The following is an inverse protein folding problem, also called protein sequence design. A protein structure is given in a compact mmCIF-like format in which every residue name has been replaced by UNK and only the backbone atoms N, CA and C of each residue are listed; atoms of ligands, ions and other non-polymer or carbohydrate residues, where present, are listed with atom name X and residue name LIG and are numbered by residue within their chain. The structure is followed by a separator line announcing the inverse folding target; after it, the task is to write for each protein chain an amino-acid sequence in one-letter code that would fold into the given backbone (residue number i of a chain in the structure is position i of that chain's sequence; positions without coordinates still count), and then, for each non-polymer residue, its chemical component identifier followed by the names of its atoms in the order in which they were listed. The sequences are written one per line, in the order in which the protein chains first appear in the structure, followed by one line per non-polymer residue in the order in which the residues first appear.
data_IF_236770614106
#
_entry.id   IF_236770614106
#
_cell.length_a   1.000
_cell.length_b   1.000
_cell.length_c   1.000
_cell.angle_alpha   90.00
_cell.angle_beta   90.00
_cell.angle_gamma   90.00
#
_symmetry.space_group_name_H-M   'P 1'
#
loop_
_entity.id
_entity.type
_entity.pdbx_description
1 polymer ?
#
# COMPACT_ATOMS: atom_id res chain seq x y z
N UNK A 1 30.97 18.55 38.34
CA UNK A 1 29.34 18.47 38.74
C UNK A 1 29.05 18.51 37.46
N UNK A 2 29.10 19.74 36.49
CA UNK A 2 28.77 20.41 34.89
C UNK A 2 29.05 19.87 34.27
N UNK A 3 29.89 18.64 33.68
CA UNK A 3 30.70 18.02 32.76
C UNK A 3 29.50 16.54 33.23
N UNK A 4 29.52 15.94 33.87
CA UNK A 4 28.74 14.98 34.28
C UNK A 4 27.29 15.22 34.02
N UNK A 5 26.74 16.64 34.35
CA UNK A 5 25.21 16.79 33.84
C UNK A 5 25.42 17.27 32.58
N UNK A 6 26.17 17.42 31.52
CA UNK A 6 26.22 17.40 30.44
C UNK A 6 25.91 16.02 29.23
N UNK A 7 26.54 15.45 30.04
CA UNK A 7 27.12 13.84 29.39
C UNK A 7 25.84 13.22 29.74
N UNK A 8 25.08 13.24 30.89
CA UNK A 8 23.74 12.60 30.94
C UNK A 8 22.36 13.21 30.18
N UNK A 9 23.12 14.78 29.69
CA UNK A 9 21.69 15.54 29.16
C UNK A 9 21.77 14.76 27.06
N UNK A 10 23.10 14.91 27.38
CA UNK A 10 23.29 14.10 25.46
C UNK A 10 22.72 12.57 25.60
N UNK A 11 23.30 12.07 26.44
CA UNK A 11 22.65 10.51 27.08
C UNK A 11 21.53 10.39 26.53
N UNK A 12 20.51 10.92 27.81
CA UNK A 12 18.92 11.30 27.77
C UNK A 12 18.67 11.52 26.20
N UNK A 13 19.26 12.49 25.37
CA UNK A 13 18.73 13.11 23.87
C UNK A 13 19.07 11.58 22.50
N UNK A 14 20.07 11.51 22.96
CA UNK A 14 20.42 10.23 22.01
C UNK A 14 19.18 9.01 22.02
N UNK A 15 19.35 8.97 23.97
CA UNK A 15 18.36 7.43 24.08
C UNK A 15 16.88 7.56 23.72
N UNK A 16 16.08 9.38 23.68
CA UNK A 16 14.88 9.62 23.28
C UNK A 16 14.78 9.53 21.19
N UNK A 17 16.05 10.03 21.03
CA UNK A 17 15.87 9.99 19.45
C UNK A 17 15.81 8.46 18.89
N UNK A 18 16.61 7.70 19.45
CA UNK A 18 16.38 6.34 19.13
C UNK A 18 15.31 5.77 19.34
N UNK A 19 14.52 5.82 20.54
CA UNK A 19 13.18 5.95 20.43
C UNK A 19 12.10 5.95 19.70
N UNK A 20 12.54 7.25 19.20
CA UNK A 20 11.33 7.66 17.69
C UNK A 20 11.39 6.78 17.18
N UNK A 21 13.30 6.92 16.12
CA UNK A 21 13.42 6.20 15.32
C UNK A 21 12.60 4.61 15.40
N UNK A 22 13.19 4.00 16.52
CA UNK A 22 12.58 2.70 16.71
C UNK A 22 10.76 2.49 16.11
N UNK A 23 10.36 3.60 17.35
CA UNK A 23 9.02 3.41 16.99
C UNK A 23 8.70 3.99 15.74
N UNK A 24 9.40 5.05 14.57
CA UNK A 24 8.94 5.50 13.67
C UNK A 24 8.76 4.11 12.38
N UNK A 25 10.05 3.19 12.68
CA UNK A 25 10.51 2.00 12.30
C UNK A 25 9.46 0.63 11.99
N UNK A 26 8.70 0.91 13.41
CA UNK A 26 7.43 -0.02 13.49
C UNK A 26 6.49 0.39 13.17
N UNK A 27 6.20 1.33 13.21
CA UNK A 27 4.99 2.16 12.72
C UNK A 27 5.04 1.91 10.86
N UNK A 28 6.09 2.25 10.32
CA UNK A 28 5.96 2.10 8.91
C UNK A 28 6.13 0.59 8.47
N UNK A 29 6.65 -0.15 8.93
CA UNK A 29 6.44 -1.78 8.55
C UNK A 29 5.18 -1.99 9.21
N UNK A 30 4.26 -1.81 9.94
CA UNK A 30 2.53 -1.48 9.87
C UNK A 30 2.19 -0.48 9.06
N UNK A 31 2.35 0.30 8.63
CA UNK A 31 1.61 0.37 7.43
C UNK A 31 2.27 -0.01 5.73
N UNK A 32 3.39 -0.71 5.72
CA UNK A 32 3.71 -1.20 4.64
C UNK A 32 2.50 -2.68 4.75
N UNK A 33 2.49 -3.27 5.89
CA UNK A 33 1.65 -4.55 6.09
C UNK A 33 0.06 -4.13 5.62
N UNK A 34 -0.90 -3.31 6.46
CA UNK A 34 -1.99 -2.40 6.31
C UNK A 34 -2.17 -2.71 4.68
N UNK A 35 -1.28 -1.35 3.91
CA UNK A 35 -1.28 -1.35 2.55
C UNK A 35 -1.26 -2.63 1.67
N UNK A 36 -0.55 -3.53 2.37
CA UNK A 36 -0.66 -4.79 1.77
C UNK A 36 -1.67 -5.78 1.50
N UNK A 37 -2.51 -5.16 2.96
CA UNK A 37 -4.37 -6.30 3.14
C UNK A 37 -4.89 -5.45 2.73
N UNK A 38 -4.86 -3.99 2.31
CA UNK A 38 -5.78 -3.35 1.27
C UNK A 38 -5.73 -3.67 -0.06
N UNK A 39 -4.51 -3.96 -0.71
CA UNK A 39 -4.67 -4.42 -1.94
C UNK A 39 -5.04 -5.61 -2.19
N UNK A 40 -4.54 -7.11 -1.18
CA UNK A 40 -5.15 -7.90 -1.23
C UNK A 40 -6.44 -7.62 -1.43
N UNK A 41 -7.46 -7.33 -0.63
CA UNK A 41 -8.82 -7.21 -0.33
C UNK A 41 -9.51 -7.06 -1.41
N UNK A 42 -8.52 -5.49 -2.11
CA UNK A 42 -9.58 -4.98 -3.44
C UNK A 42 -9.10 -6.11 -4.62
N UNK A 43 -8.13 -6.52 -4.59
CA UNK A 43 -7.99 -7.81 -5.62
C UNK A 43 -8.91 -8.69 -5.36
N UNK A 44 -9.01 -9.30 -4.39
CA UNK A 44 -10.09 -10.45 -4.12
C UNK A 44 -11.13 -9.78 -4.57
N UNK A 45 -11.68 -8.38 -4.17
CA UNK A 45 -12.76 -8.05 -4.23
C UNK A 45 -13.32 -7.74 -5.93
N UNK A 46 -12.36 -7.35 -6.89
CA UNK A 46 -12.32 -7.72 -8.31
C UNK A 46 -12.14 -8.84 -8.66
N UNK A 47 -11.64 -9.94 -7.94
CA UNK A 47 -11.64 -11.14 -8.82
C UNK A 47 -13.03 -12.05 -8.47
N UNK A 48 -13.76 -11.60 -7.66
CA UNK A 48 -14.91 -12.30 -7.39
C UNK A 48 -16.38 -10.96 -8.09
N UNK A 49 -16.01 -9.83 -8.04
CA UNK A 49 -16.93 -8.79 -9.20
C UNK A 49 -16.75 -9.52 -10.85
N UNK A 50 -15.66 -9.71 -10.97
CA UNK A 50 -15.29 -10.09 -12.50
C UNK A 50 -15.76 -11.72 -12.93
N UNK A 51 -15.64 -12.72 -11.93
CA UNK A 51 -16.55 -14.15 -11.56
C UNK A 51 -18.19 -13.86 -11.68
N UNK A 52 -18.42 -12.94 -10.99
CA UNK A 52 -20.10 -12.93 -11.32
C UNK A 52 -20.49 -12.25 -12.61
N UNK A 53 -19.65 -11.19 -12.81
CA UNK A 53 -20.34 -10.58 -14.36
C UNK A 53 -20.21 -11.74 -15.41
N UNK A 54 -18.82 -12.25 -15.26
CA UNK A 54 -18.32 -13.52 -16.20
C UNK A 54 -20.16 -14.58 -16.64
N UNK A 55 -20.07 -14.82 -15.39
CA UNK A 55 -20.60 -15.77 -15.04
C UNK A 55 -22.11 -15.36 -15.52
N UNK A 56 -22.66 -13.86 -15.63
CA UNK A 56 -24.17 -13.53 -15.71
C UNK A 56 -23.96 -13.38 -17.53
N UNK A 57 -22.84 -13.04 -17.97
CA UNK A 57 -23.01 -12.33 -19.39
C UNK A 57 -22.73 -14.09 -19.84
N UNK A 58 -22.65 -15.00 -19.49
CA UNK A 58 -22.58 -16.83 -20.16
C UNK A 58 -24.04 -17.14 -19.95
N UNK A 59 -24.84 -16.45 -18.77
CA UNK A 59 -26.04 -17.11 -18.93
C UNK A 59 -27.07 -16.54 -20.41
N UNK A 60 -27.56 -17.56 -20.72
CA UNK A 60 -28.66 -17.58 -22.12
C UNK A 60 -29.42 -16.61 -21.83
N UNK A 61 -29.98 -15.99 -20.87
CA UNK A 61 -31.13 -15.25 -20.82
C UNK A 61 -30.32 -13.84 -21.01
N UNK A 62 -30.84 -13.12 -21.30
CA UNK A 62 -30.12 -11.32 -21.20
C UNK A 62 -30.35 -10.55 -20.33
N UNK A 63 -29.38 -10.06 -19.65
CA UNK A 63 -29.48 -9.68 -18.25
C UNK A 63 -30.68 -8.14 -18.18
N UNK A 64 -31.58 -7.82 -17.48
CA UNK A 64 -32.83 -7.01 -17.95
C UNK A 64 -31.96 -5.35 -17.74
N UNK A 65 -32.58 -4.61 -18.13
CA UNK A 65 -32.25 -3.09 -17.89
C UNK A 65 -31.11 -2.47 -19.06
N UNK A 66 -30.72 -3.38 -20.10
CA UNK A 66 -29.65 -3.31 -20.87
C UNK A 66 -28.20 -3.26 -20.23
N UNK A 67 -27.79 -4.28 -18.70
CA UNK A 67 -26.76 -4.45 -17.94
C UNK A 67 -25.67 -5.09 -18.99
N UNK A 68 -26.01 -6.00 -20.40
CA UNK A 68 -25.11 -6.90 -20.79
C UNK A 68 -23.49 -5.04 -21.28
N UNK A 69 -24.45 -3.98 -21.84
CA UNK A 69 -23.63 -2.90 -22.22
C UNK A 69 -22.37 -2.41 -21.12
N UNK A 70 -22.87 -2.41 -19.98
CA UNK A 70 -22.29 -1.72 -18.72
C UNK A 70 -21.53 -3.09 -18.20
N UNK A 71 -21.50 -4.36 -18.46
CA UNK A 71 -20.90 -4.94 -18.19
C UNK A 71 -19.41 -5.39 -18.77
N UNK A 72 -19.54 -5.13 -20.37
CA UNK A 72 -18.48 -4.92 -21.81
C UNK A 72 -17.44 -4.30 -20.83
N UNK A 73 -17.99 -2.49 -20.44
CA UNK A 73 -17.06 -1.65 -19.81
C UNK A 73 -16.68 -1.63 -18.26
N UNK A 74 -17.18 -2.44 -17.56
CA UNK A 74 -17.06 -2.80 -16.47
C UNK A 74 -15.50 -3.79 -16.13
N UNK A 75 -15.69 -5.17 -16.81
CA UNK A 75 -14.95 -6.14 -16.89
C UNK A 75 -13.33 -5.55 -17.33
N UNK A 76 -12.97 -4.77 -18.39
CA UNK A 76 -11.62 -4.28 -18.53
C UNK A 76 -11.15 -3.65 -18.05
N UNK A 77 -12.08 -2.62 -16.73
CA UNK A 77 -11.72 -1.65 -16.03
C UNK A 77 -11.62 -2.78 -14.37
N UNK A 78 -12.43 -3.56 -14.35
CA UNK A 78 -11.92 -4.02 -12.93
C UNK A 78 -10.68 -5.13 -13.72
N UNK A 79 -10.60 -5.61 -14.62
CA UNK A 79 -9.28 -6.39 -15.03
C UNK A 79 -7.62 -5.36 -15.00
N UNK A 80 -8.08 -3.77 -15.99
CA UNK A 80 -6.96 -3.57 -15.34
C UNK A 80 -6.81 -2.69 -13.81
N UNK A 81 -7.60 -2.43 -13.00
CA UNK A 81 -7.46 -2.64 -11.31
C UNK A 81 -6.44 -3.40 -11.05
N UNK A 82 -7.23 -4.65 -11.23
CA UNK A 82 -7.08 -5.93 -10.29
C UNK A 82 -5.35 -6.14 -10.97
N UNK A 83 -4.61 -5.74 -12.25
CA UNK A 83 -3.15 -5.85 -12.75
C UNK A 83 -2.55 -4.49 -12.42
N UNK A 84 -2.98 -3.59 -11.87
CA UNK A 84 -2.72 -2.61 -10.93
C UNK A 84 -1.97 -3.43 -9.79
N UNK A 85 -3.10 -4.17 -8.61
CA UNK A 85 -3.17 -4.38 -7.67
C UNK A 85 -1.76 -5.63 -7.77
N UNK A 86 -2.16 -6.40 -8.73
CA UNK A 86 -0.66 -7.56 -8.84
C UNK A 86 0.73 -6.59 -8.92
N UNK A 87 0.39 -5.01 -9.21
CA UNK A 87 2.13 -5.09 -9.65
C UNK A 87 2.42 -4.28 -7.93
N UNK A 88 1.62 -4.12 -7.15
CA UNK A 88 2.15 -3.60 -5.61
C UNK A 88 2.44 -4.78 -5.15
N UNK A 89 2.16 -6.07 -5.38
CA UNK A 89 3.06 -7.37 -4.91
C UNK A 89 4.34 -7.73 -5.21
N UNK A 90 4.85 -7.10 -6.57
CA UNK A 90 6.14 -7.18 -6.94
C UNK A 90 7.13 -6.63 -6.34
N UNK A 91 8.22 -7.28 -5.88
CA UNK A 91 9.67 -7.01 -5.13
C UNK A 91 10.24 -5.65 -5.52
N UNK A 92 10.36 -4.77 -5.30
CA UNK A 92 11.10 -3.56 -5.36
C UNK A 92 12.32 -3.48 -5.50
N UNK A 93 13.33 -3.89 -6.28
CA UNK A 93 14.66 -4.04 -6.04
C UNK A 93 15.13 -2.53 -5.67
N UNK A 94 15.02 -2.42 -4.65
CA UNK A 94 15.52 -0.87 -4.19
C UNK A 94 16.70 -1.18 -3.66
N UNK A 95 18.05 -1.65 -4.33
CA UNK A 95 19.49 -1.81 -4.11
C UNK A 95 19.96 -0.78 -3.92
N UNK A 96 19.54 0.42 -4.49
CA UNK A 96 20.20 1.85 -4.45
C UNK A 96 19.88 2.65 -3.20
N UNK A 97 18.75 1.91 -2.04
CA UNK A 97 18.84 2.62 -0.88
C UNK A 97 19.04 2.20 -0.08
N UNK A 98 19.72 0.43 0.15
CA UNK A 98 19.95 -0.19 1.42
C UNK A 98 21.68 0.77 1.97
N UNK A 99 22.02 1.52 0.95
CA UNK A 99 23.19 1.50 1.48
C UNK A 99 23.39 2.26 2.20
N UNK A 100 24.47 2.71 3.82
CA UNK A 100 24.74 3.68 4.36
C UNK A 100 25.18 4.56 3.67
N UNK A 101 25.04 5.99 4.36
CA UNK A 101 25.96 7.05 3.44
C UNK A 101 27.24 6.80 2.97
N UNK A 102 28.33 5.76 3.63
CA UNK A 102 29.80 5.72 3.69
C UNK A 102 29.66 4.79 3.10
N UNK A 103 28.67 4.12 2.09
CA UNK A 103 28.60 2.49 1.16
C UNK A 103 29.01 1.35 2.45
N UNK A 104 29.12 1.14 4.29
CA UNK A 104 28.86 0.25 4.77
C UNK A 104 27.90 -0.56 4.64
N UNK A 105 28.09 -1.80 5.11
CA UNK A 105 26.70 -2.89 5.31
C UNK A 105 26.16 -2.22 6.19
N UNK A 106 24.88 -2.40 5.86
CA UNK A 106 23.23 -2.17 7.03
C UNK A 106 23.31 -3.36 7.83
N UNK A 107 23.43 -3.53 9.33
CA UNK A 107 23.52 -4.74 10.03
C UNK A 107 21.61 -5.00 10.55
N UNK A 108 21.19 -3.94 9.95
CA UNK A 108 19.74 -3.83 10.37
C UNK A 108 18.73 -4.64 9.11
N UNK A 109 19.54 -4.39 7.75
CA UNK A 109 18.43 -5.00 6.60
C UNK A 109 18.75 -6.11 6.62
N UNK A 110 18.08 -7.15 5.92
CA UNK A 110 17.92 -8.06 6.15
C UNK A 110 18.79 -9.03 4.78
N UNK A 111 18.62 -8.07 3.65
CA UNK A 111 20.03 -8.60 2.38
C UNK A 111 21.27 -8.52 2.80
N UNK A 112 21.47 -7.56 3.68
CA UNK A 112 22.87 -7.57 4.21
C UNK A 112 23.38 -8.14 5.11
N UNK A 113 22.84 -8.85 6.36
CA UNK A 113 22.43 -9.71 6.82
C UNK A 113 22.73 -11.39 6.14
N UNK A 114 21.90 -11.32 5.23
CA UNK A 114 22.30 -12.71 4.70
C UNK A 114 22.77 -12.82 3.84
N UNK A 115 24.20 -11.94 3.92
CA UNK A 115 25.18 -12.33 3.16
C UNK A 115 26.48 -12.50 4.44
N UNK A 116 25.57 -12.53 5.68
CA UNK A 116 27.01 -12.74 6.63
C UNK A 116 26.95 -14.74 7.22
N UNK A 117 27.79 -15.46 7.45
CA UNK A 117 27.66 -16.77 7.91
C UNK A 117 26.71 -16.71 9.34
N UNK A 118 26.17 -17.65 9.49
CA UNK A 118 24.87 -18.09 10.66
C UNK A 118 25.73 -17.27 12.08
N UNK A 119 26.84 -17.66 12.15
CA UNK A 119 28.03 -17.37 13.47
C UNK A 119 28.17 -15.93 13.25
N UNK A 120 28.57 -15.49 12.68
CA UNK A 120 29.01 -13.71 12.73
C UNK A 120 28.48 -12.47 12.43
N UNK A 121 27.11 -12.49 12.97
CA UNK A 121 26.13 -11.71 12.76
C UNK A 121 25.93 -10.71 14.24
N UNK A 122 26.48 -11.54 15.50
CA UNK A 122 26.30 -11.12 17.14
C UNK A 122 27.71 -10.53 17.11
N UNK A 123 28.77 -10.81 16.45
CA UNK A 123 29.89 -10.26 16.44
C UNK A 123 30.01 -9.22 15.62
N UNK A 124 29.39 -8.70 14.58
CA UNK A 124 29.36 -7.88 13.48
C UNK A 124 28.57 -6.78 13.91
N UNK A 125 27.21 -7.30 14.20
CA UNK A 125 26.00 -6.12 15.32
C UNK A 125 26.83 -5.41 16.35
N UNK A 126 27.46 -6.67 17.44
CA UNK A 126 28.07 -5.45 18.40
C UNK A 126 29.27 -5.18 18.43
N UNK A 127 30.20 -4.78 17.26
CA UNK A 127 31.20 -4.17 16.70
C UNK A 127 30.96 -2.88 16.25
N UNK A 128 29.36 -2.78 15.17
CA UNK A 128 29.01 -1.80 14.95
C UNK A 128 28.16 -1.05 15.69
N UNK A 129 26.89 -1.45 16.42
CA UNK A 129 26.63 -1.26 17.33
C UNK A 129 26.26 -1.08 18.53
N UNK A 130 27.27 -1.23 19.08
CA UNK A 130 27.84 -1.33 20.49
C UNK A 130 28.33 -0.02 21.13
N UNK A 131 27.50 0.51 21.87
CA UNK A 131 27.67 2.46 22.19
C UNK A 131 28.93 2.68 23.11
N UNK A 132 29.96 3.49 22.54
CA UNK A 132 30.93 3.57 23.93
C UNK A 132 30.13 4.33 25.38
N UNK A 133 31.50 3.98 26.10
CA UNK A 133 30.71 4.43 27.50
C UNK A 133 30.41 5.87 27.94
N UNK A 134 29.31 6.19 27.86
CA UNK A 134 28.43 7.56 28.35
C UNK A 134 27.68 7.79 27.26
N UNK A 135 27.64 6.81 26.13
CA UNK A 135 26.33 7.27 24.71
C UNK A 135 25.38 5.93 25.17
N UNK A 136 24.18 6.48 24.37
CA UNK A 136 23.04 5.21 24.34
C UNK A 136 22.98 4.37 23.25
N UNK A 137 23.09 5.29 22.06
CA UNK A 137 23.22 4.49 20.95
C UNK A 137 24.74 5.07 19.79
N UNK A 138 24.87 4.51 19.39
CA UNK A 138 26.14 4.66 17.79
C UNK A 138 25.09 5.84 17.15
N UNK A 139 25.85 6.48 16.37
CA UNK A 139 25.50 7.00 14.97
C UNK A 139 25.20 6.33 13.95
N UNK A 140 26.23 5.22 13.92
CA UNK A 140 26.05 4.48 12.53
C UNK A 140 24.68 3.57 12.73
N UNK A 141 24.40 3.16 14.37
CA UNK A 141 23.08 2.63 14.46
C UNK A 141 21.93 3.17 13.99
N UNK A 142 21.54 4.79 14.51
CA UNK A 142 20.37 5.78 14.09
C UNK A 142 20.76 5.99 12.69
N UNK A 143 21.47 6.21 12.06
CA UNK A 143 21.86 6.66 10.55
C UNK A 143 21.08 5.42 9.85
N UNK A 144 21.59 3.98 10.24
CA UNK A 144 20.97 2.78 9.78
C UNK A 144 19.46 2.68 9.51
N UNK A 145 18.80 2.48 11.50
CA UNK A 145 17.58 2.76 11.60
C UNK A 145 16.75 3.94 10.58
N UNK A 146 17.51 5.64 10.82
CA UNK A 146 16.54 6.29 9.80
C UNK A 146 16.34 6.10 8.62
N UNK A 147 17.25 5.10 8.49
CA UNK A 147 17.54 4.50 6.46
C UNK A 147 16.13 3.86 6.18
N UNK A 148 16.42 2.45 7.13
CA UNK A 148 14.66 1.91 7.26
C UNK A 148 13.75 2.42 7.35
N UNK A 149 13.52 3.65 8.38
CA UNK A 149 12.40 4.30 8.42
C UNK A 149 12.00 4.97 6.93
N UNK A 150 13.10 5.27 6.15
CA UNK A 150 12.84 6.44 5.23
C UNK A 150 12.56 5.44 4.03
N UNK A 151 13.30 4.21 3.77
CA UNK A 151 12.60 3.12 3.21
C UNK A 151 11.32 2.01 2.96
N UNK A 152 11.08 2.00 4.59
CA UNK A 152 9.92 1.53 4.40
C UNK A 152 8.58 2.63 3.84
N UNK A 153 8.93 4.03 4.56
CA UNK A 153 7.80 4.86 4.30
C UNK A 153 7.76 5.35 2.53
N UNK A 154 8.93 5.07 1.74
CA UNK A 154 8.63 4.69 0.08
C UNK A 154 7.84 3.87 0.22
N UNK A 155 7.94 2.35 0.09
CA UNK A 155 7.19 1.10 -0.23
C UNK A 155 6.02 1.53 0.51
N UNK A 156 5.86 1.92 1.59
CA UNK A 156 4.23 2.16 2.20
C UNK A 156 3.58 2.96 1.19
N UNK A 157 4.45 4.26 0.90
CA UNK A 157 3.46 5.12 0.12
C UNK A 157 3.14 4.85 -1.88
N UNK A 158 4.51 4.43 -1.89
CA UNK A 158 4.34 3.27 -3.40
C UNK A 158 2.65 2.64 -3.28
N UNK A 159 2.41 1.56 -2.61
CA UNK A 159 1.65 -0.19 -2.02
C UNK A 159 0.35 1.60 -1.73
N UNK A 160 0.30 2.59 -1.03
CA UNK A 160 -0.46 3.32 -1.02
C UNK A 160 -1.27 4.36 -2.00
N UNK A 161 -0.34 4.98 -3.22
CA UNK A 161 -0.49 5.17 -4.54
C UNK A 161 -0.97 3.91 -5.62
N UNK A 162 -0.67 2.75 -5.50
CA UNK A 162 -1.21 1.79 -6.26
C UNK A 162 -2.65 1.64 -6.03
N UNK A 163 -3.35 1.08 -4.34
CA UNK A 163 -4.50 1.32 -3.92
C UNK A 163 -5.62 2.38 -4.41
N UNK A 164 -5.10 3.49 -4.26
CA UNK A 164 -5.89 4.77 -4.63
C UNK A 164 -5.96 4.48 -5.86
N UNK A 165 -5.41 4.28 -7.15
CA UNK A 165 -5.02 4.05 -8.29
C UNK A 165 -6.57 3.01 -8.42
N UNK A 166 -6.19 2.14 -8.33
CA UNK A 166 -7.01 0.88 -8.50
C UNK A 166 -8.14 0.77 -7.87
N UNK A 167 -8.71 1.84 -6.97
CA UNK A 167 -9.64 1.94 -5.83
C UNK A 167 -10.61 2.82 -6.93
N UNK A 168 -10.15 4.24 -7.59
CA UNK A 168 -10.47 4.65 -8.77
C UNK A 168 -11.13 4.27 -9.39
N UNK A 169 -10.07 3.34 -10.66
CA UNK A 169 -11.39 2.27 -11.66
C UNK A 169 -12.08 1.34 -11.06
N UNK A 170 -11.95 0.92 -9.58
CA UNK A 170 -13.23 0.26 -9.28
C UNK A 170 -14.51 1.20 -8.85
N UNK A 171 -14.06 2.12 -8.21
CA UNK A 171 -15.22 3.67 -8.10
C UNK A 171 -15.90 3.97 -9.62
N UNK A 172 -14.68 4.08 -10.78
CA UNK A 172 -15.76 4.28 -11.72
C UNK A 172 -16.65 2.77 -12.27
N UNK A 173 -16.05 1.74 -11.87
CA UNK A 173 -16.73 0.45 -12.67
C UNK A 173 -18.01 0.82 -11.84
N UNK A 174 -18.60 0.88 -10.55
CA UNK A 174 -19.51 1.25 -9.94
C UNK A 174 -20.21 2.07 -10.84
N UNK A 175 -19.92 3.28 -10.64
CA UNK A 175 -20.70 4.56 -11.57
C UNK A 175 -21.43 3.92 -13.03
N UNK A 176 -20.72 3.33 -14.00
CA UNK A 176 -20.79 2.33 -14.94
C UNK A 176 -21.60 1.78 -14.63
N UNK A 177 -21.92 0.52 -13.53
CA UNK A 177 -22.61 -0.45 -13.10
C UNK A 177 -24.44 0.07 -12.69
N UNK A 178 -24.33 1.98 -11.86
CA UNK A 178 -25.85 2.25 -11.64
C UNK A 178 -25.99 2.51 -12.74
N UNK A 179 -25.35 3.00 -14.32
CA UNK A 179 -25.71 3.86 -15.66
C UNK A 179 -27.35 2.77 -16.15
N UNK A 180 -27.36 1.52 -15.84
CA UNK A 180 -28.37 0.98 -16.77
C UNK A 180 -29.70 1.39 -16.13
N UNK A 181 -30.19 0.84 -14.59
CA UNK A 181 -31.22 1.41 -13.94
C UNK A 181 -31.32 2.79 -13.71
N UNK A 182 -30.67 3.77 -13.79
CA UNK A 182 -30.89 5.21 -13.79
C UNK A 182 -31.59 5.64 -15.40
N UNK A 183 -30.71 5.09 -16.66
CA UNK A 183 -31.41 5.18 -17.46
C UNK A 183 -33.10 4.85 -17.91
N UNK A 184 -33.21 3.53 -17.28
CA UNK A 184 -34.45 3.12 -17.20
C UNK A 184 -35.24 3.50 -16.40
N UNK A 185 -35.13 4.22 -15.71
CA UNK A 185 -35.78 5.10 -14.57
C UNK A 185 -36.30 6.44 -15.68
N UNK A 186 -35.32 6.67 -16.07
CA UNK A 186 -35.55 8.64 -16.95
C UNK A 186 -36.88 8.26 -18.13
N UNK A 187 -36.19 6.67 -19.06
CA UNK A 187 -36.94 6.43 -19.86
C UNK A 187 -38.60 5.67 -20.09
N UNK A 188 -38.71 5.59 -18.40
CA UNK A 188 -40.42 5.19 -18.22
C UNK A 188 -41.11 6.14 -17.81
N UNK A 189 -40.56 7.33 -17.05
CA UNK A 189 -41.00 8.24 -16.29
C UNK A 189 -41.36 8.93 -17.95
N UNK A 190 -40.34 9.18 -18.95
CA UNK A 190 -40.06 9.66 -19.83
C UNK A 190 -41.61 9.12 -21.01
N UNK A 191 -41.91 7.79 -21.28
CA UNK A 191 -43.10 7.34 -21.68
C UNK A 191 -44.23 7.27 -21.02
N UNK A 192 -44.08 7.26 -19.88
CA UNK A 192 -45.55 7.93 -19.32
C UNK A 192 -45.99 8.97 -19.03
N UNK A 193 -45.12 10.20 -19.02
CA UNK A 193 -45.44 11.61 -19.60
C UNK A 193 -45.78 11.70 -21.05
N UNK A 194 -45.38 11.31 -21.64
CA UNK A 194 -45.64 10.99 -23.23
C UNK A 194 -47.60 10.46 -22.92
N UNK A 195 -47.48 9.51 -22.54
CA UNK A 195 -48.86 8.58 -23.01
C UNK A 195 -49.72 9.51 -22.02
N UNK A 196 -49.56 10.52 -20.84
CA UNK A 196 -49.87 11.10 -20.46
C UNK A 196 -50.52 12.50 -20.75
N UNK A 197 -49.48 13.05 -21.74
CA UNK A 197 -49.75 14.03 -22.84
C UNK A 197 -50.74 13.95 -24.17
N UNK A 198 -50.16 12.71 -24.66
CA UNK A 198 -51.71 11.75 -25.82
C UNK A 198 -52.56 11.62 -25.48
N UNK A 199 -52.97 11.87 -23.99
CA UNK A 199 -54.49 10.84 -23.73
C UNK A 199 -55.39 12.10 -23.45
N UNK A 200 -54.38 13.67 -23.31
CA UNK A 200 -55.46 14.82 -22.52
C UNK A 200 -55.57 15.82 -23.69
N UNK A 201 -55.04 15.46 -24.98
CA UNK A 201 -54.85 16.37 -26.42
C UNK A 201 -56.05 15.61 -27.17
#
# INVERSE_FOLDING_TARGET
MKLRRIAMAKNDQQDSYEKLLSASHGRMLDLVKFAETKNAALLTFCSVWMGSIITMLRSPDEPPMGYRAAFLVVLPLLAVAAVILLTSFLPQFLHHFHRAADGSTNLLYFGDIAKLEAGEFGEAASKRYFPEEGQSATDDYLDDLALQVAVQARIANRKFKTFNAAGRLVLASFVCMATPPVVWVFQTIWKTAQSLADANG
#
